data_IF_489554948387
#
_entry.id   IF_489554948387
#
_cell.length_a   1.000
_cell.length_b   1.000
_cell.length_c   1.000
_cell.angle_alpha   90.00
_cell.angle_beta   90.00
_cell.angle_gamma   90.00
#
_symmetry.space_group_name_H-M   'P 1'
#
loop_
_entity.id
_entity.type
_entity.pdbx_description
1 polymer ?
#
# COMPACT_ATOMS: atom_id res chain seq x y z
N UNK A 1 1.44 -21.11 -3.15
CA UNK A 1 2.73 -21.50 -4.48
C UNK A 1 3.66 -21.84 -4.12
N UNK A 2 4.29 -23.07 -4.55
CA UNK A 2 5.94 -23.95 -4.19
C UNK A 2 6.94 -22.96 -4.61
N UNK A 3 7.94 -22.41 -3.95
CA UNK A 3 8.49 -21.52 -4.15
C UNK A 3 9.69 -21.48 -5.54
N UNK A 4 9.69 -20.95 -6.31
CA UNK A 4 10.26 -20.81 -7.17
C UNK A 4 8.76 -20.91 -8.91
N UNK A 5 7.30 -21.09 -8.00
CA UNK A 5 6.49 -20.95 -8.71
C UNK A 5 6.08 -19.23 -9.64
N UNK A 6 6.04 -18.63 -10.76
CA UNK A 6 5.97 -17.97 -11.22
C UNK A 6 4.34 -17.64 -12.26
N UNK A 7 3.60 -17.12 -11.88
CA UNK A 7 2.64 -16.60 -12.50
C UNK A 7 3.11 -15.31 -13.48
N UNK A 8 3.24 -15.53 -14.91
CA UNK A 8 4.04 -14.60 -15.69
C UNK A 8 2.34 -14.22 -16.50
N UNK A 9 2.44 -12.87 -17.23
CA UNK A 9 2.00 -12.12 -18.49
C UNK A 9 2.61 -11.43 -19.16
N UNK A 10 2.25 -11.06 -20.61
CA UNK A 10 3.37 -10.38 -21.32
C UNK A 10 2.09 -9.24 -21.16
N UNK A 11 2.59 -8.24 -20.07
CA UNK A 11 1.42 -7.13 -20.67
C UNK A 11 0.17 -7.27 -20.12
N UNK A 12 -0.17 -8.44 -19.91
CA UNK A 12 -1.74 -8.78 -19.94
C UNK A 12 -2.06 -8.73 -18.35
N UNK A 13 -3.09 -8.55 -17.72
CA UNK A 13 -3.90 -8.68 -16.71
C UNK A 13 -3.94 -9.96 -16.03
N UNK A 14 -3.90 -10.37 -14.56
CA UNK A 14 -3.35 -11.24 -14.04
C UNK A 14 -4.16 -11.40 -12.65
N UNK A 15 -5.06 -12.18 -12.59
CA UNK A 15 -6.42 -12.92 -11.77
C UNK A 15 -6.22 -13.74 -10.91
N UNK A 16 -5.74 -13.56 -9.52
CA UNK A 16 -5.64 -14.83 -8.67
C UNK A 16 -6.86 -14.94 -7.92
N UNK A 17 -7.51 -16.14 -7.96
CA UNK A 17 -8.44 -16.40 -6.91
C UNK A 17 -8.39 -17.24 -6.01
N UNK A 18 -8.44 -17.29 -4.37
CA UNK A 18 -8.42 -18.87 -4.12
C UNK A 18 -9.06 -18.64 -2.65
N UNK A 19 -9.82 -19.77 -2.48
CA UNK A 19 -10.46 -19.93 -1.23
C UNK A 19 -10.07 -19.44 0.45
N UNK A 20 -8.43 -19.94 0.22
CA UNK A 20 -8.03 -20.33 1.67
C UNK A 20 -6.15 -19.32 1.50
N UNK A 21 -5.84 -19.36 2.43
CA UNK A 21 -4.40 -18.89 2.76
C UNK A 21 -3.45 -18.80 1.49
N UNK A 22 -2.83 -18.16 0.72
CA UNK A 22 -2.04 -18.22 -0.24
C UNK A 22 -0.38 -17.81 0.35
N UNK A 23 0.27 -18.72 -0.11
CA UNK A 23 2.18 -18.16 -0.30
C UNK A 23 1.87 -17.42 -1.36
N UNK A 24 2.33 -16.85 -1.91
CA UNK A 24 3.23 -16.20 -3.11
C UNK A 24 4.48 -16.23 -3.34
N UNK A 25 5.21 -16.42 -4.42
CA UNK A 25 6.62 -16.69 -5.06
C UNK A 25 6.78 -15.42 -6.13
N UNK A 26 5.91 -15.59 -7.15
CA UNK A 26 6.23 -14.86 -8.31
C UNK A 26 4.92 -14.25 -9.50
N UNK A 27 4.28 -12.83 -8.81
CA UNK A 27 3.52 -12.88 -10.07
C UNK A 27 4.22 -11.37 -11.25
N UNK A 28 3.98 -11.94 -12.15
CA UNK A 28 4.98 -10.82 -12.99
C UNK A 28 3.95 -10.64 -13.83
N UNK A 29 3.50 -9.38 -14.34
CA UNK A 29 2.50 -8.87 -15.30
C UNK A 29 3.37 -7.49 -16.56
N UNK A 30 4.73 -7.52 -16.03
CA UNK A 30 4.83 -6.76 -17.05
C UNK A 30 5.36 -6.95 -18.69
N UNK A 31 5.53 -6.04 -19.19
CA UNK A 31 5.93 -6.32 -20.78
C UNK A 31 7.36 -7.48 -20.76
N UNK A 32 7.50 -8.11 -21.96
CA UNK A 32 8.05 -9.12 -22.08
C UNK A 32 9.83 -8.19 -22.00
N UNK A 33 9.78 -7.10 -22.93
CA UNK A 33 10.83 -6.40 -23.45
C UNK A 33 11.10 -5.57 -21.83
N UNK A 34 10.67 -5.50 -20.83
CA UNK A 34 10.88 -5.12 -19.05
C UNK A 34 11.29 -6.08 -18.12
N UNK A 35 11.33 -6.96 -18.61
CA UNK A 35 11.79 -7.98 -17.89
C UNK A 35 13.09 -8.28 -17.92
N UNK A 36 13.54 -8.01 -19.16
CA UNK A 36 15.25 -8.27 -19.13
C UNK A 36 16.40 -6.98 -18.57
N UNK A 37 15.34 -5.71 -18.64
CA UNK A 37 16.01 -4.44 -18.32
C UNK A 37 15.88 -3.93 -17.35
N UNK A 38 14.88 -4.51 -16.42
CA UNK A 38 14.80 -4.06 -15.32
C UNK A 38 14.40 -2.29 -15.30
N UNK A 39 13.76 -2.15 -16.02
CA UNK A 39 13.02 -0.81 -16.81
C UNK A 39 11.89 -0.47 -16.35
N UNK A 40 11.73 0.76 -15.27
CA UNK A 40 10.61 1.28 -14.64
C UNK A 40 9.98 2.32 -15.55
N UNK A 41 10.47 3.04 -16.30
CA UNK A 41 10.00 3.88 -17.70
C UNK A 41 8.98 3.33 -18.42
N UNK A 42 8.29 1.74 -18.57
CA UNK A 42 7.31 1.36 -19.19
C UNK A 42 6.56 1.21 -18.29
N UNK A 43 6.24 1.47 -16.58
CA UNK A 43 5.29 0.59 -15.19
C UNK A 43 3.73 1.17 -16.24
N UNK A 44 3.66 1.99 -16.81
CA UNK A 44 2.44 1.96 -17.34
C UNK A 44 1.63 1.37 -18.44
N UNK A 45 2.86 0.05 -19.06
CA UNK A 45 2.39 -0.70 -20.23
C UNK A 45 2.10 -1.75 -19.38
N UNK A 46 2.90 -2.11 -18.15
CA UNK A 46 2.44 -3.50 -17.48
C UNK A 46 0.49 -3.92 -17.63
N UNK A 47 0.79 -4.98 -17.22
CA UNK A 47 -1.00 -5.30 -16.81
C UNK A 47 -1.24 -5.23 -15.31
N UNK A 48 -2.57 -5.18 -15.01
CA UNK A 48 -2.92 -5.18 -13.73
C UNK A 48 -3.08 -6.27 -12.56
N UNK A 49 -2.59 -6.45 -11.97
CA UNK A 49 -2.40 -7.42 -10.63
C UNK A 49 -3.85 -7.55 -9.71
N UNK A 50 -4.88 -8.67 -9.44
CA UNK A 50 -6.08 -8.73 -8.45
C UNK A 50 -5.83 -9.77 -8.14
N UNK A 51 -6.15 -10.17 -6.31
CA UNK A 51 -5.85 -10.95 -5.99
C UNK A 51 -7.24 -11.05 -4.59
N UNK A 52 -8.00 -12.19 -4.90
CA UNK A 52 -9.00 -12.38 -3.94
C UNK A 52 -9.16 -13.64 -3.09
N UNK A 53 -8.57 -13.20 -1.69
CA UNK A 53 -8.60 -14.52 -0.87
C UNK A 53 -9.83 -14.42 0.16
N UNK A 54 -10.24 -15.33 -0.32
CA UNK A 54 -12.13 -15.39 0.28
C UNK A 54 -12.55 -15.81 2.03
N UNK A 55 -11.11 -16.78 2.29
CA UNK A 55 -10.51 -17.07 3.89
C UNK A 55 -8.76 -17.11 3.51
N UNK A 56 -9.10 -16.36 4.86
CA UNK A 56 -7.12 -16.74 5.32
C UNK A 56 -6.31 -15.04 4.47
N UNK A 57 -5.23 -15.43 4.57
CA UNK A 57 -4.01 -14.15 3.99
C UNK A 57 -3.63 -14.42 3.06
N UNK A 58 -2.49 -13.45 2.63
CA UNK A 58 -2.17 -13.77 1.80
C UNK A 58 -0.70 -13.13 2.16
N UNK A 59 0.47 -14.16 1.93
CA UNK A 59 2.12 -14.31 2.49
C UNK A 59 3.10 -14.19 1.34
N UNK A 60 4.45 -13.99 0.94
CA UNK A 60 5.59 -14.44 0.25
C UNK A 60 6.09 -15.34 1.01
N UNK A 61 6.68 -16.26 0.59
CA UNK A 61 7.66 -17.46 0.79
C UNK A 61 9.33 -17.01 1.02
N UNK A 62 9.70 -15.53 0.67
CA UNK A 62 11.31 -15.42 0.88
C UNK A 62 11.13 -14.65 2.61
N UNK A 63 12.03 -13.79 2.82
CA UNK A 63 12.63 -13.66 3.52
C UNK A 63 13.66 -11.85 3.68
N UNK A 64 13.60 -12.31 2.32
CA UNK A 64 14.30 -10.55 1.75
C UNK A 64 13.59 -9.55 1.54
N UNK A 65 13.50 -8.32 1.47
CA UNK A 65 12.61 -7.13 1.39
C UNK A 65 13.26 -7.03 0.33
N UNK A 66 14.34 -7.53 -0.47
CA UNK A 66 14.82 -7.35 -1.85
C UNK A 66 14.66 -7.80 -3.43
N UNK A 67 13.76 -8.62 -3.17
CA UNK A 67 13.25 -9.78 -4.24
C UNK A 67 11.45 -9.53 -4.47
N UNK A 68 11.36 -8.28 -4.93
CA UNK A 68 9.94 -8.74 -5.34
C UNK A 68 9.22 -9.36 -5.94
N UNK A 69 7.97 -9.32 -4.99
CA UNK A 69 7.18 -10.81 -5.50
C UNK A 69 5.86 -10.76 -6.36
N UNK A 70 5.54 -9.62 -6.69
CA UNK A 70 4.78 -8.64 -7.39
C UNK A 70 5.06 -7.69 -8.38
N UNK A 71 4.87 -7.65 -9.38
CA UNK A 71 4.94 -6.66 -10.68
C UNK A 71 3.88 -6.14 -11.55
N UNK A 72 3.71 -5.41 -11.49
CA UNK A 72 2.30 -4.84 -12.28
C UNK A 72 2.21 -3.46 -12.31
N UNK A 73 1.10 -2.68 -13.00
CA UNK A 73 0.58 -1.70 -13.12
C UNK A 73 0.29 -1.18 -12.11
N UNK A 74 -1.29 -1.90 -11.95
CA UNK A 74 -2.02 -1.26 -10.68
C UNK A 74 -2.21 -2.49 -10.04
N UNK A 75 -2.06 -2.57 -8.39
CA UNK A 75 -2.26 -3.88 -7.65
C UNK A 75 -3.82 -4.06 -6.87
N UNK A 76 -4.80 -4.55 -6.79
CA UNK A 76 -6.07 -4.65 -5.72
C UNK A 76 -6.07 -5.90 -5.10
N UNK A 77 -6.27 -5.69 -3.99
CA UNK A 77 -6.07 -7.07 -3.19
C UNK A 77 -7.33 -7.03 -2.34
N UNK A 78 -8.07 -8.02 -2.27
CA UNK A 78 -9.02 -8.72 -0.94
C UNK A 78 -8.88 -9.57 -0.35
N UNK A 79 -8.27 -9.81 0.75
CA UNK A 79 -8.68 -10.56 1.88
C UNK A 79 -9.55 -10.73 2.85
N UNK A 80 -9.65 -11.70 3.41
CA UNK A 80 -10.27 -12.12 4.90
C UNK A 80 -9.67 -11.55 5.84
N UNK A 81 -7.54 -12.42 6.16
CA UNK A 81 -7.20 -12.48 7.16
C UNK A 81 -6.26 -10.90 7.43
N UNK A 82 -5.19 -11.28 6.12
CA UNK A 82 -4.04 -10.10 6.36
C UNK A 82 -3.52 -10.47 4.95
N UNK A 83 -2.75 -8.81 4.93
CA UNK A 83 -1.60 -9.12 3.83
C UNK A 83 -0.11 -8.75 3.72
N UNK A 84 0.63 -9.42 3.62
CA UNK A 84 1.94 -9.84 4.31
C UNK A 84 1.81 -9.05 5.89
N UNK A 85 2.32 -10.08 6.71
CA UNK A 85 2.41 -10.35 7.76
C UNK A 85 3.75 -10.46 8.46
N UNK A 86 3.94 -9.13 8.94
CA UNK A 86 4.58 -8.53 10.02
C UNK A 86 4.61 -9.25 11.42
N UNK A 87 4.68 -10.81 11.49
CA UNK A 87 4.99 -11.33 12.96
C UNK A 87 6.47 -10.66 13.41
N UNK A 88 6.65 -10.84 14.61
CA UNK A 88 7.92 -10.47 15.66
C UNK A 88 9.10 -12.13 15.59
N UNK A 89 9.73 -12.13 13.93
CA UNK A 89 11.07 -13.24 14.07
C UNK A 89 10.54 -13.68 12.25
N UNK A 90 9.75 -13.96 11.93
CA UNK A 90 9.27 -14.20 10.76
C UNK A 90 8.11 -13.83 9.48
N UNK A 91 8.06 -12.78 10.09
CA UNK A 91 6.96 -12.08 9.38
C UNK A 91 7.54 -10.91 8.16
N UNK A 92 7.25 -11.37 6.87
CA UNK A 92 7.43 -10.21 5.67
C UNK A 92 6.60 -9.70 5.14
N UNK A 93 6.97 -8.24 4.75
CA UNK A 93 5.95 -7.44 4.03
C UNK A 93 5.81 -8.37 2.87
N UNK A 94 4.69 -7.85 1.63
CA UNK A 94 4.78 -8.39 0.32
C UNK A 94 6.03 -7.57 -0.44
N UNK A 95 6.72 -8.02 -1.20
CA UNK A 95 7.80 -6.92 -1.45
C UNK A 95 6.73 -6.70 -3.17
N UNK A 96 6.57 -5.67 -3.81
CA UNK A 96 6.47 -4.84 -4.61
C UNK A 96 6.81 -3.83 -5.69
N UNK A 97 6.64 -4.15 -6.98
CA UNK A 97 7.20 -3.03 -7.90
C UNK A 97 5.68 -2.69 -8.45
N UNK A 98 4.70 -1.57 -8.62
CA UNK A 98 3.57 -1.45 -8.65
C UNK A 98 3.65 0.65 -8.75
N UNK A 99 2.49 0.53 -9.23
CA UNK A 99 2.46 2.28 -9.86
C UNK A 99 1.22 2.73 -8.87
N UNK A 100 0.29 1.39 -8.83
CA UNK A 100 -0.67 1.97 -7.74
C UNK A 100 -1.29 0.85 -7.06
N UNK A 101 -1.79 1.38 -5.68
CA UNK A 101 -2.65 0.26 -4.64
C UNK A 101 -3.81 0.17 -3.85
N UNK A 102 -4.41 -0.63 -4.40
CA UNK A 102 -5.56 -0.90 -2.94
C UNK A 102 -5.78 -2.28 -2.62
N UNK A 103 -5.87 -2.05 -1.36
CA UNK A 103 -5.96 -3.05 -0.21
C UNK A 103 -6.98 -3.40 0.77
N UNK A 104 -7.57 -4.20 0.52
CA UNK A 104 -8.87 -4.22 1.73
C UNK A 104 -8.45 -6.06 2.28
N UNK A 105 -8.95 -5.54 4.20
CA UNK A 105 -9.08 -7.11 5.01
C UNK A 105 -10.30 -7.09 5.19
N UNK A 106 -11.07 -8.29 5.76
CA UNK A 106 -12.28 -7.69 5.85
C UNK A 106 -12.71 -8.23 7.76
N UNK A 107 -11.66 -9.01 8.31
CA UNK A 107 -11.62 -9.97 9.49
C UNK A 107 -10.81 -9.29 10.32
N UNK A 108 -9.81 -10.00 10.91
CA UNK A 108 -8.53 -9.76 11.63
C UNK A 108 -7.51 -9.67 11.02
N UNK A 109 -6.35 -8.60 10.98
CA UNK A 109 -5.13 -8.35 10.50
C UNK A 109 -5.35 -7.13 9.51
N UNK A 110 -3.66 -7.15 9.14
CA UNK A 110 -3.13 -5.89 8.85
C UNK A 110 -2.65 -5.88 7.31
N UNK A 111 -2.28 -4.90 6.70
CA UNK A 111 -1.72 -4.34 5.59
C UNK A 111 -0.22 -3.86 5.93
N UNK A 112 0.13 -4.89 4.72
CA UNK A 112 1.88 -4.80 5.10
C UNK A 112 2.80 -5.12 3.57
N UNK A 113 3.09 -3.59 2.81
CA UNK A 113 3.67 -3.51 1.64
C UNK A 113 5.13 -3.17 1.84
N UNK A 114 5.76 -3.55 0.79
CA UNK A 114 7.47 -3.28 0.85
C UNK A 114 7.46 -2.84 -0.83
N UNK A 115 7.30 -1.52 -1.55
CA UNK A 115 7.69 -1.49 -2.99
C UNK A 115 8.91 -0.59 -3.01
N UNK A 116 9.73 -1.19 -4.72
CA UNK A 116 10.94 -0.61 -4.32
C UNK A 116 10.61 0.96 -5.30
N UNK A 117 9.45 1.75 -5.51
CA UNK A 117 9.41 2.59 -6.32
C UNK A 117 8.29 3.34 -6.06
N UNK A 118 7.92 4.32 -6.47
CA UNK A 118 6.96 5.01 -6.30
C UNK A 118 5.71 4.37 -6.74
N UNK A 119 4.68 4.75 -5.39
CA UNK A 119 3.54 3.76 -5.38
C UNK A 119 2.29 5.13 -5.04
N UNK A 120 1.52 5.24 -6.00
CA UNK A 120 -0.12 5.34 -5.31
C UNK A 120 -1.18 5.22 -4.45
N UNK A 121 -0.87 5.34 -3.58
CA UNK A 121 -2.95 4.51 -3.10
C UNK A 121 -4.02 5.49 -3.59
N UNK A 122 -4.54 4.65 -4.57
CA UNK A 122 -6.09 4.96 -5.17
C UNK A 122 -7.11 3.93 -5.48
N UNK A 123 -8.24 4.55 -6.26
CA UNK A 123 -8.93 3.33 -6.87
C UNK A 123 -8.82 2.75 -7.71
N UNK A 124 -8.59 1.46 -8.07
CA UNK A 124 -8.71 0.74 -9.20
C UNK A 124 -9.87 -0.39 -9.24
N UNK A 125 -10.10 0.43 -10.84
CA UNK A 125 -11.27 -0.21 -11.29
C UNK A 125 -11.23 -1.63 -11.89
N UNK A 126 -12.40 -2.05 -11.59
CA UNK A 126 -12.45 -4.02 -12.54
C UNK A 126 -11.92 -3.64 -13.34
N UNK A 127 -10.95 -4.71 -13.95
CA UNK A 127 -10.20 -5.36 -14.95
C UNK A 127 -10.61 -6.67 -15.21
N UNK A 128 -10.56 -7.03 -16.43
CA UNK A 128 -10.93 -8.49 -17.10
C UNK A 128 -9.92 -9.39 -17.57
N UNK A 129 -9.98 -10.40 -17.06
CA UNK A 129 -9.35 -11.90 -17.92
C UNK A 129 -9.91 -12.26 -18.77
N UNK A 130 -9.27 -12.93 -20.05
CA UNK A 130 -10.35 -13.99 -20.37
C UNK A 130 -9.70 -15.57 -20.20
N UNK A 131 -10.89 -15.74 -19.61
CA UNK A 131 -10.89 -17.70 -19.36
C UNK A 131 -11.26 -18.10 -20.26
N UNK A 132 -10.28 -19.18 -20.31
CA UNK A 132 -10.98 -20.58 -21.03
C UNK A 132 -11.95 -21.33 -20.57
N UNK A 133 -12.51 -21.75 -21.51
CA UNK A 133 -14.06 -22.44 -20.77
C UNK A 133 -13.61 -23.78 -21.27
N UNK A 134 -14.34 -24.76 -20.87
CA UNK A 134 -14.15 -26.68 -21.07
C UNK A 134 -14.35 -26.58 -22.38
N UNK A 135 -14.92 -25.96 -23.20
CA UNK A 135 -15.26 -26.18 -24.69
C UNK A 135 -14.36 -25.01 -25.68
N UNK A 136 -13.30 -24.45 -25.22
CA UNK A 136 -12.19 -23.76 -25.42
C UNK A 136 -12.76 -22.58 -26.01
N UNK A 137 -14.28 -22.26 -25.96
CA UNK A 137 -14.42 -20.39 -25.80
C UNK A 137 -14.36 -19.72 -24.30
N UNK A 138 -13.82 -18.60 -24.84
CA UNK A 138 -13.38 -17.27 -23.83
C UNK A 138 -14.11 -16.88 -23.34
N UNK A 139 -14.38 -16.88 -22.07
CA UNK A 139 -15.43 -15.56 -20.89
C UNK A 139 -14.27 -14.36 -20.54
N UNK A 140 -15.21 -13.57 -20.42
CA UNK A 140 -14.38 -12.35 -19.42
C UNK A 140 -14.91 -12.71 -17.90
N UNK A 141 -13.42 -12.65 -17.42
CA UNK A 141 -14.03 -12.37 -15.91
C UNK A 141 -13.38 -11.48 -15.22
N UNK A 142 -13.77 -10.91 -14.96
CA UNK A 142 -13.73 -9.44 -14.10
C UNK A 142 -13.71 -9.71 -12.41
N UNK A 143 -13.25 -8.79 -11.42
CA UNK A 143 -13.45 -8.97 -10.42
C UNK A 143 -14.53 -8.04 -10.27
N UNK A 144 -15.25 -8.78 -9.18
CA UNK A 144 -16.35 -8.62 -8.82
C UNK A 144 -16.49 -6.94 -7.80
N UNK A 145 -15.51 -6.44 -7.32
CA UNK A 145 -15.39 -5.15 -6.59
C UNK A 145 -14.22 -4.26 -7.25
N UNK A 146 -14.45 -3.06 -7.58
CA UNK A 146 -13.77 -2.03 -7.55
C UNK A 146 -13.09 -1.51 -5.90
N UNK A 147 -12.24 -1.14 -5.47
CA UNK A 147 -11.57 -1.36 -4.22
C UNK A 147 -11.19 0.44 -4.38
N UNK A 148 -11.02 0.94 -3.68
CA UNK A 148 -10.33 2.11 -3.55
C UNK A 148 -9.72 2.35 -1.84
N UNK A 149 -8.78 2.84 -1.92
CA UNK A 149 -7.97 3.34 -0.69
C UNK A 149 -7.16 1.99 -0.03
N UNK A 150 -6.98 2.03 1.67
CA UNK A 150 -6.66 1.30 1.71
C UNK A 150 -7.37 0.56 3.55
N UNK A 151 -7.71 -0.41 3.34
CA UNK A 151 -8.71 -0.70 4.77
C UNK A 151 -8.26 -1.99 5.20
N UNK A 152 -7.69 -1.81 6.98
CA UNK A 152 -7.21 -3.51 7.31
C UNK A 152 -8.68 -3.61 8.02
N UNK A 153 -8.41 -4.97 8.57
CA UNK A 153 -9.44 -5.64 9.51
C UNK A 153 -9.16 -5.25 10.46
N UNK A 154 -10.03 -5.88 11.58
CA UNK A 154 -10.08 -5.43 13.33
C UNK A 154 -8.36 -6.23 13.71
N UNK A 155 -8.08 -4.77 14.76
CA UNK A 155 -6.68 -5.05 15.30
C UNK A 155 -5.43 -5.03 14.08
N UNK A 156 -5.63 -4.74 12.80
CA UNK A 156 -4.50 -4.77 11.53
C UNK A 156 -4.17 -3.51 11.97
N UNK A 157 -3.13 -3.13 11.63
CA UNK A 157 -1.88 -2.05 11.04
C UNK A 157 -1.79 -1.95 9.82
N UNK A 158 -2.11 -1.14 9.28
CA UNK A 158 -1.28 -0.75 7.66
C UNK A 158 0.19 -0.45 7.64
N UNK A 159 1.12 -0.70 7.27
CA UNK A 159 2.72 -0.33 6.68
C UNK A 159 2.74 -0.79 5.60
N UNK A 160 2.82 0.60 4.90
CA UNK A 160 3.03 0.96 3.55
C UNK A 160 4.84 1.83 3.23
N UNK A 161 5.81 1.07 2.83
CA UNK A 161 7.09 1.41 2.77
C UNK A 161 8.11 1.42 1.13
N UNK A 162 8.67 2.38 1.17
CA UNK A 162 8.90 2.53 -0.44
C UNK A 162 10.54 2.56 -0.31
N UNK A 163 11.49 1.63 -1.08
CA UNK A 163 12.83 1.63 -0.98
C UNK A 163 13.19 2.78 -1.55
N UNK A 164 12.66 3.43 -3.32
CA UNK A 164 13.76 4.18 -3.81
C UNK A 164 12.63 5.13 -4.35
N UNK A 165 11.71 5.19 -3.65
CA UNK A 165 10.27 6.14 -4.47
C UNK A 165 9.49 7.03 -3.37
N UNK A 166 8.69 7.70 -3.32
CA UNK A 166 7.48 8.44 -2.60
C UNK A 166 6.12 7.90 -2.41
N UNK A 167 5.60 7.98 -1.52
CA UNK A 167 4.20 7.64 -1.28
C UNK A 167 3.39 8.85 -1.64
N UNK A 168 2.36 8.54 -2.19
CA UNK A 168 1.16 9.61 -3.08
C UNK A 168 -0.26 8.83 -2.09
N UNK A 169 -0.98 9.89 -1.93
CA UNK A 169 -2.02 8.88 -0.98
C UNK A 169 -3.24 9.95 -1.16
N UNK A 170 -3.79 9.11 -2.51
CA UNK A 170 -4.89 9.94 -3.28
C UNK A 170 -6.14 9.71 -2.70
N UNK A 171 -6.07 7.93 -2.36
CA UNK A 171 -7.73 7.37 -1.16
C UNK A 171 -7.46 7.31 0.16
N UNK A 172 -8.42 7.50 0.31
CA UNK A 172 -8.30 7.08 2.38
C UNK A 172 -7.49 5.68 2.45
N UNK A 173 -6.99 6.03 3.81
CA UNK A 173 -6.68 4.97 4.49
C UNK A 173 -6.91 4.89 6.02
N UNK A 174 -7.54 3.89 6.20
CA UNK A 174 -8.61 3.47 7.33
C UNK A 174 -8.12 1.94 7.94
N UNK A 175 -7.10 2.68 8.94
CA UNK A 175 -6.45 1.07 9.68
C UNK A 175 -7.86 0.84 11.21
N UNK A 176 -7.62 -0.57 11.59
CA UNK A 176 -8.20 -0.28 13.21
C UNK A 176 -7.29 0.09 13.96
N UNK A 177 -5.32 -0.11 13.92
CA UNK A 177 -4.73 -0.26 14.79
C UNK A 177 -3.92 1.03 14.14
N UNK A 178 -2.18 0.92 13.98
CA UNK A 178 -1.39 1.60 13.32
C UNK A 178 -1.25 2.36 12.02
N UNK A 179 -1.15 3.07 11.84
CA UNK A 179 -0.35 3.53 10.25
C UNK A 179 0.47 3.76 10.21
N UNK A 180 1.36 3.38 9.58
CA UNK A 180 3.12 3.55 8.87
C UNK A 180 2.94 3.97 7.58
N UNK A 181 3.39 5.03 7.07
CA UNK A 181 3.76 5.09 6.15
C UNK A 181 5.54 5.83 5.44
N UNK A 182 6.12 5.12 5.06
CA UNK A 182 7.87 5.14 5.12
C UNK A 182 8.48 5.36 3.76
N UNK A 183 8.82 6.62 3.32
CA UNK A 183 9.13 6.83 2.01
C UNK A 183 10.88 6.99 1.87
N UNK A 184 11.39 6.91 1.14
CA UNK A 184 12.64 7.51 1.14
C UNK A 184 12.86 8.41 0.26
N UNK A 185 12.13 8.84 -0.37
CA UNK A 185 11.63 10.50 -0.79
C UNK A 185 10.69 10.72 -0.66
N UNK A 186 9.89 11.19 -0.83
CA UNK A 186 8.68 12.15 -0.78
C UNK A 186 7.09 11.45 -0.10
N UNK A 187 6.38 12.23 0.99
CA UNK A 187 4.83 12.10 0.98
C UNK A 187 4.18 12.84 0.67
N UNK A 188 3.44 12.66 -0.21
CA UNK A 188 2.05 13.32 -0.24
C UNK A 188 0.71 12.67 0.34
N UNK A 189 0.02 13.27 1.00
CA UNK A 189 -1.11 12.64 2.02
C UNK A 189 -2.18 13.64 1.47
N UNK A 190 -2.60 13.50 0.25
CA UNK A 190 -4.45 13.99 -0.39
C UNK A 190 -5.46 13.79 0.12
N UNK A 191 -5.76 12.45 1.00
CA UNK A 191 -7.19 11.60 1.58
C UNK A 191 -7.09 11.33 2.96
N UNK A 192 -7.63 11.30 3.26
CA UNK A 192 -7.86 11.39 5.20
C UNK A 192 -7.40 9.75 5.37
N UNK A 193 -6.79 9.76 6.35
CA UNK A 193 -5.72 8.52 7.36
C UNK A 193 -6.62 8.75 8.66
N UNK A 194 -7.20 7.47 9.16
CA UNK A 194 -7.93 7.09 10.21
C UNK A 194 -7.24 6.03 10.41
N UNK A 195 -6.80 5.97 12.01
CA UNK A 195 -6.48 5.20 12.91
C UNK A 195 -7.71 5.19 13.85
N UNK A 196 -8.65 4.15 14.01
CA UNK A 196 -9.56 4.06 15.01
C UNK A 196 -9.38 3.47 16.69
N UNK A 197 -7.80 2.85 16.64
CA UNK A 197 -7.47 2.85 17.76
C UNK A 197 -5.92 3.03 18.31
N UNK A 198 -5.32 3.06 17.36
CA UNK A 198 -3.67 3.55 17.36
C UNK A 198 -3.35 4.44 16.70
N UNK A 199 -1.76 4.79 17.01
CA UNK A 199 -0.91 5.59 16.13
C UNK A 199 -0.86 5.63 15.07
N UNK A 200 -0.56 7.13 14.46
CA UNK A 200 -0.43 7.15 13.03
C UNK A 200 1.20 8.09 12.52
N UNK A 201 2.38 7.01 12.34
CA UNK A 201 3.99 7.92 11.69
C UNK A 201 3.77 7.81 10.45
N UNK A 202 4.23 8.98 9.61
CA UNK A 202 4.78 9.12 8.30
C UNK A 202 6.30 9.93 8.23
N UNK A 203 6.98 8.83 7.62
CA UNK A 203 8.07 9.16 7.34
C UNK A 203 8.26 9.04 6.16
N UNK A 204 9.76 10.55 5.89
CA UNK A 204 9.83 10.70 4.28
C UNK A 204 11.49 11.23 4.45
N UNK A 205 12.26 10.67 3.47
CA UNK A 205 13.24 11.01 3.37
C UNK A 205 13.64 12.64 3.25
N UNK A 206 12.63 13.31 2.12
CA UNK A 206 12.81 14.52 1.71
C UNK A 206 11.47 15.03 2.41
N UNK A 207 10.58 15.87 1.23
CA UNK A 207 9.47 16.52 2.03
C UNK A 207 8.50 15.55 2.08
N UNK A 208 7.36 16.08 3.23
CA UNK A 208 5.78 15.74 3.47
C UNK A 208 5.12 16.83 2.98
N UNK A 209 3.95 16.25 2.36
CA UNK A 209 3.05 17.40 1.71
C UNK A 209 1.04 16.85 2.72
N UNK A 210 0.80 17.26 3.55
CA UNK A 210 0.00 17.38 4.46
C UNK A 210 -1.68 17.97 3.55
N UNK A 211 -2.55 17.47 2.86
CA UNK A 211 -3.12 18.16 2.29
C UNK A 211 -4.67 17.45 2.47
N UNK A 212 -4.84 16.39 3.28
CA UNK A 212 -6.10 15.68 4.03
C UNK A 212 -6.12 15.33 5.51
N UNK A 213 -7.23 14.98 6.13
CA UNK A 213 -7.16 15.13 7.47
C UNK A 213 -6.60 13.92 8.12
N UNK A 214 -5.73 13.72 9.06
CA UNK A 214 -5.17 12.93 9.98
C UNK A 214 -5.88 12.64 11.43
N UNK A 215 -6.36 11.70 11.32
CA UNK A 215 -7.14 11.47 12.27
C UNK A 215 -6.33 10.31 13.37
N UNK A 216 -6.53 10.28 14.65
CA UNK A 216 -5.77 8.80 15.52
C UNK A 216 -5.86 8.56 16.38
N UNK A 217 -6.50 7.78 17.43
CA UNK A 217 -7.01 7.67 18.77
C UNK A 217 -5.76 7.89 19.62
N UNK A 218 -4.48 6.92 19.04
CA UNK A 218 -3.23 7.49 19.52
C UNK A 218 -2.70 8.49 19.18
N UNK A 219 -1.49 8.92 19.24
CA UNK A 219 -0.17 9.85 18.65
C UNK A 219 -0.22 10.28 17.43
N UNK A 220 -0.18 10.89 16.77
CA UNK A 220 1.05 11.44 15.31
C UNK A 220 2.01 11.82 15.34
N UNK A 221 2.66 11.02 14.59
CA UNK A 221 4.03 11.93 14.23
C UNK A 221 4.62 11.97 12.82
N UNK A 222 5.00 13.13 12.44
CA UNK A 222 4.94 13.19 11.18
C UNK A 222 6.82 13.72 10.75
N UNK A 223 7.79 12.69 10.22
CA UNK A 223 8.91 13.30 10.55
C UNK A 223 9.15 13.55 8.74
N UNK A 224 9.82 14.46 7.85
CA UNK A 224 10.34 14.78 7.14
C UNK A 224 11.52 15.41 6.88
N UNK A 225 12.51 14.89 6.05
CA UNK A 225 13.88 14.96 6.21
C UNK A 225 14.06 16.41 5.72
N UNK A 226 13.30 16.86 4.71
CA UNK A 226 13.59 18.30 4.21
C UNK A 226 12.69 19.34 4.96
N UNK A 227 11.31 19.50 4.40
CA UNK A 227 10.27 20.67 4.42
C UNK A 227 8.77 19.41 4.76
N UNK A 228 8.11 20.22 5.68
CA UNK A 228 6.77 19.63 6.09
C UNK A 228 5.49 21.08 5.20
N UNK A 229 5.09 20.40 4.73
CA UNK A 229 3.81 21.35 4.56
C UNK A 229 2.33 21.17 5.29
N UNK A 230 1.87 21.64 5.45
CA UNK A 230 0.61 21.21 6.12
C UNK A 230 -0.27 22.10 5.47
N UNK A 231 -1.16 21.62 4.45
CA UNK A 231 -2.41 22.98 4.31
C UNK A 231 -3.42 23.58 4.71
N UNK A 232 -3.79 24.71 4.82
CA UNK A 232 -4.70 25.51 5.65
C UNK A 232 -5.50 25.07 5.87
N UNK A 233 -6.45 24.08 5.70
CA UNK A 233 -7.70 23.76 5.65
C UNK A 233 -7.53 22.44 6.67
N UNK A 234 -6.69 21.63 6.54
CA UNK A 234 -6.56 20.34 7.15
C UNK A 234 -6.34 20.26 7.99
N UNK A 235 -6.57 19.35 9.29
CA UNK A 235 -6.21 19.07 10.48
C UNK A 235 -5.55 17.91 11.11
N UNK A 236 -4.73 17.66 11.98
CA UNK A 236 -4.40 16.41 12.90
C UNK A 236 -4.65 16.14 13.99
N UNK A 237 -5.49 15.72 14.59
CA UNK A 237 -6.15 15.14 15.33
C UNK A 237 -5.74 13.95 16.40
N UNK A 238 -6.07 13.87 17.75
CA UNK A 238 -5.84 12.53 18.87
C UNK A 238 -6.82 12.26 20.02
N UNK A 239 -7.14 11.57 20.25
CA UNK A 239 -7.58 11.19 21.30
C UNK A 239 -6.98 11.49 22.66
N UNK A 240 -6.65 12.77 22.86
CA UNK A 240 -5.72 13.37 24.08
C UNK A 240 -3.95 13.14 24.03
N UNK A 241 -4.02 12.31 22.66
CA UNK A 241 -2.35 11.61 22.93
C UNK A 241 -2.11 12.98 22.09
N UNK A 242 -0.70 12.70 22.22
CA UNK A 242 0.35 13.73 21.38
C UNK A 242 0.57 13.64 20.14
N UNK A 243 0.83 15.07 19.52
CA UNK A 243 1.05 15.23 18.26
C UNK A 243 2.24 15.31 17.30
N UNK A 244 3.19 15.44 16.88
CA UNK A 244 4.53 16.06 16.60
C UNK A 244 5.08 16.12 14.89
N UNK A 245 5.26 17.43 14.82
CA UNK A 245 5.72 17.22 13.51
C UNK A 245 7.54 17.95 13.69
N UNK A 246 8.13 17.26 12.66
CA UNK A 246 9.75 17.33 12.50
C UNK A 246 9.78 17.36 11.25
N UNK A 247 10.34 19.00 10.64
CA UNK A 247 10.84 19.05 9.73
C UNK A 247 12.20 18.94 9.77
N UNK A 248 13.11 18.29 8.61
CA UNK A 248 14.95 18.61 8.53
C UNK A 248 15.23 20.05 8.82
N UNK A 249 13.90 20.95 7.65
CA UNK A 249 14.60 22.28 7.61
C UNK A 249 13.44 22.86 7.95
N UNK A 250 12.46 23.21 6.99
CA UNK A 250 11.18 23.96 7.16
C UNK A 250 9.82 23.20 7.54
N UNK A 251 9.06 24.08 8.52
CA UNK A 251 7.69 23.65 8.82
C UNK A 251 6.74 24.73 8.59
N UNK A 252 5.88 24.82 7.04
CA UNK A 252 5.10 25.47 6.87
C UNK A 252 3.72 24.88 7.75
N UNK A 253 3.03 25.77 8.36
CA UNK A 253 1.62 25.44 9.19
C UNK A 253 0.70 26.46 8.47
N UNK A 254 -0.42 25.60 7.56
CA UNK A 254 -1.69 26.24 8.14
C UNK A 254 -2.36 26.62 9.45
N UNK A 255 -3.54 26.19 9.84
CA UNK A 255 -4.26 26.65 10.79
C UNK A 255 -4.06 24.78 11.53
N UNK A 256 -3.00 24.72 12.54
CA UNK A 256 -2.71 23.75 13.32
C UNK A 256 -3.71 24.21 14.39
N UNK A 257 -5.07 23.73 14.50
CA UNK A 257 -5.41 24.05 15.86
C UNK A 257 -5.69 22.59 16.44
N UNK A 258 -4.41 22.88 17.27
CA UNK A 258 -3.88 22.04 18.56
C UNK A 258 -2.63 21.09 18.44
N UNK A 259 -1.37 21.92 18.14
CA UNK A 259 -0.20 21.04 18.15
C UNK A 259 0.44 21.86 19.69
N UNK A 260 1.15 21.11 20.31
CA UNK A 260 2.31 21.25 21.20
C UNK A 260 3.35 21.43 20.45
N UNK A 261 3.42 22.24 19.89
CA UNK A 261 5.01 22.01 18.98
C UNK A 261 6.52 22.00 19.48
N UNK A 262 7.33 21.25 19.58
CA UNK A 262 8.58 21.40 20.36
C UNK A 262 9.59 21.25 19.29
N UNK A 263 10.11 22.78 18.84
CA UNK A 263 11.23 22.99 17.70
C UNK A 263 12.32 22.91 18.95
N UNK A 264 13.31 22.11 18.96
CA UNK A 264 14.88 22.50 19.28
C UNK A 264 15.66 22.43 18.31
#
# INVERSE_FOLDING_TARGET
MNSGTIISSNAGNIRLETNNTSIISKLDARADNDRDEDMIDAQNTWGDISITIANGAISEIGTDDNVVDIYAKELSIHTRDAIGILNQGNGNAIDTEIASLTAKVDADGGISIFDLTDITIDTITDFNVHRVLFDASTENKGDEISLSGLESGTNGAIVIRTLEGSIDVDQHITSSSHILLGATANVTQDADMISSQGSISITAAQDISQNANINAKGTIDVQGGNHITVSETFTSETQNENIRYHAGNVLTTGILMRVRVVCR
#
